data_IF_100232817792
#
_entry.id   IF_100232817792
#
_cell.length_a   1.000
_cell.length_b   1.000
_cell.length_c   1.000
_cell.angle_alpha   90.00
_cell.angle_beta   90.00
_cell.angle_gamma   90.00
#
_symmetry.space_group_name_H-M   'P 1'
#
loop_
_entity.id
_entity.type
_entity.pdbx_description
1 polymer ?
#
# COMPACT_ATOMS: atom_id res chain seq x y z
N UNK A 1 13.11 -1.27 16.49
CA UNK A 1 13.83 -2.45 17.16
C UNK A 1 14.55 -1.66 17.85
N UNK A 2 15.53 -0.77 16.62
CA UNK A 2 16.73 -0.38 17.42
C UNK A 2 16.01 0.30 18.83
N UNK A 3 15.44 1.73 18.61
CA UNK A 3 15.07 2.99 19.52
C UNK A 3 14.54 1.66 20.81
N UNK A 4 13.47 1.19 20.21
CA UNK A 4 13.30 0.19 21.48
C UNK A 4 13.96 -0.32 22.50
N UNK A 5 15.53 -1.05 21.53
CA UNK A 5 16.81 -1.50 22.43
C UNK A 5 17.39 -0.50 23.61
N UNK A 6 17.41 0.91 22.89
CA UNK A 6 18.19 1.95 23.48
C UNK A 6 16.92 2.53 24.75
N UNK A 7 15.52 2.13 24.25
CA UNK A 7 15.16 2.51 25.70
C UNK A 7 14.85 1.52 26.62
N UNK A 8 14.84 -0.01 26.37
CA UNK A 8 15.56 -0.81 27.43
C UNK A 8 16.44 -0.81 28.10
N UNK A 9 17.58 0.00 27.20
CA UNK A 9 18.73 0.30 28.15
C UNK A 9 18.88 0.85 29.39
N UNK A 10 18.04 2.37 28.33
CA UNK A 10 17.75 3.36 29.46
C UNK A 10 17.19 3.00 30.87
N UNK A 11 15.72 2.40 30.34
CA UNK A 11 14.64 1.78 31.69
C UNK A 11 15.74 1.23 32.83
N UNK A 12 16.50 0.26 32.19
CA UNK A 12 17.02 -0.82 32.82
C UNK A 12 18.55 -0.15 33.75
N UNK A 13 18.74 1.18 33.15
CA UNK A 13 20.06 1.34 33.61
C UNK A 13 19.30 2.47 35.04
N UNK A 14 18.38 3.22 34.49
CA UNK A 14 17.54 4.17 35.67
C UNK A 14 17.13 3.27 37.09
N UNK A 15 16.79 1.99 36.44
CA UNK A 15 16.05 1.12 37.48
C UNK A 15 17.35 0.37 38.87
N UNK A 16 18.44 0.33 38.50
CA UNK A 16 19.32 -0.22 39.25
C UNK A 16 20.95 -0.08 39.46
N UNK A 17 21.10 0.11 40.91
CA UNK A 17 22.77 0.14 41.14
C UNK A 17 23.39 -0.46 40.40
N UNK A 18 25.13 -0.16 40.48
CA UNK A 18 25.85 -0.28 39.97
C UNK A 18 26.29 -1.78 39.56
N UNK A 19 26.14 -2.60 40.47
CA UNK A 19 25.98 -4.09 40.05
C UNK A 19 25.55 -5.03 39.60
N UNK A 20 24.67 -4.04 38.40
CA UNK A 20 23.62 -5.37 37.18
C UNK A 20 23.60 -4.66 36.38
N UNK A 21 24.60 -3.69 35.66
CA UNK A 21 25.14 -3.02 34.17
C UNK A 21 25.69 -4.30 33.50
N UNK A 22 26.40 -5.33 33.69
CA UNK A 22 26.85 -6.48 33.74
C UNK A 22 26.26 -7.56 32.80
N UNK A 23 24.77 -7.60 33.54
CA UNK A 23 23.84 -8.44 32.99
C UNK A 23 22.59 -7.81 31.75
N UNK A 24 22.88 -6.77 30.87
CA UNK A 24 22.15 -6.42 30.18
C UNK A 24 21.67 -7.18 28.92
N UNK A 25 20.65 -7.35 28.32
CA UNK A 25 21.11 -8.35 27.26
C UNK A 25 21.65 -7.46 26.48
N UNK A 26 22.37 -8.10 25.25
CA UNK A 26 22.24 -7.97 23.94
C UNK A 26 21.69 -7.07 23.16
N UNK A 27 21.85 -6.46 22.39
CA UNK A 27 20.76 -6.98 20.96
C UNK A 27 20.19 -7.48 20.06
N UNK A 28 21.31 -9.10 19.32
CA UNK A 28 20.94 -10.06 19.17
C UNK A 28 19.90 -11.15 20.50
N UNK A 29 20.15 -10.81 21.87
CA UNK A 29 19.43 -11.73 22.36
C UNK A 29 17.92 -10.60 22.43
N UNK A 30 17.90 -9.25 22.72
CA UNK A 30 16.81 -8.77 22.87
C UNK A 30 16.02 -9.02 21.96
N UNK A 31 16.17 -8.73 20.77
CA UNK A 31 15.78 -9.28 19.29
C UNK A 31 14.90 -10.88 19.25
N UNK A 32 15.85 -11.33 20.02
CA UNK A 32 15.44 -13.17 20.03
C UNK A 32 14.00 -12.89 20.94
N UNK A 33 14.33 -12.42 22.31
CA UNK A 33 13.39 -12.09 23.02
C UNK A 33 11.94 -11.79 22.36
N UNK A 34 12.20 -10.14 22.08
CA UNK A 34 10.88 -9.70 21.29
C UNK A 34 9.97 -10.82 20.22
N UNK A 35 10.90 -10.92 19.16
CA UNK A 35 10.37 -12.27 18.16
C UNK A 35 9.51 -13.29 19.06
N UNK A 36 10.19 -13.90 20.54
CA UNK A 36 9.28 -15.23 20.74
C UNK A 36 8.27 -14.76 21.26
N UNK A 37 8.50 -13.96 21.74
CA UNK A 37 7.07 -13.04 22.67
C UNK A 37 6.13 -12.41 21.78
N UNK A 38 6.43 -12.39 20.68
CA UNK A 38 5.98 -12.02 19.53
C UNK A 38 4.91 -12.80 18.77
N UNK A 39 5.83 -13.84 18.63
CA UNK A 39 5.42 -15.59 18.01
C UNK A 39 4.21 -15.99 19.45
N UNK A 40 4.60 -15.73 20.26
CA UNK A 40 3.60 -16.80 21.39
C UNK A 40 2.37 -15.70 22.13
N UNK A 41 2.42 -14.29 21.54
CA UNK A 41 1.52 -13.86 21.66
C UNK A 41 0.15 -14.03 20.70
N UNK A 42 -0.98 -14.29 21.14
CA UNK A 42 -2.10 -15.21 20.79
C UNK A 42 -1.97 -14.03 19.22
N UNK A 43 -1.95 -13.94 18.33
CA UNK A 43 -2.55 -13.29 17.11
C UNK A 43 -3.88 -14.09 16.98
N UNK A 44 -4.95 -12.73 17.10
CA UNK A 44 -6.28 -13.27 16.62
C UNK A 44 -6.47 -13.73 15.54
N UNK A 45 -6.16 -15.25 15.35
CA UNK A 45 -6.10 -15.90 13.87
C UNK A 45 -7.17 -15.59 12.45
N UNK A 46 -8.35 -14.86 13.45
CA UNK A 46 -9.03 -14.35 12.47
C UNK A 46 -8.91 -12.98 11.44
N UNK A 47 -7.89 -12.43 12.15
CA UNK A 47 -6.99 -11.25 11.05
C UNK A 47 -6.30 -11.78 9.88
N UNK A 48 -7.49 -11.98 9.22
CA UNK A 48 -7.09 -12.83 7.15
C UNK A 48 -6.10 -12.07 6.90
N UNK A 49 -5.14 -12.88 6.47
CA UNK A 49 -3.65 -12.68 6.02
C UNK A 49 -4.49 -12.39 4.90
N UNK A 50 -4.18 -11.30 4.16
CA UNK A 50 -4.39 -11.08 2.76
C UNK A 50 -5.13 -9.96 2.44
N UNK A 51 -5.21 -9.41 1.17
CA UNK A 51 -6.21 -8.51 0.87
C UNK A 51 -7.54 -8.70 1.27
N UNK A 52 -8.81 -7.99 2.11
CA UNK A 52 -10.40 -8.19 1.79
C UNK A 52 -10.26 -8.21 0.49
N UNK A 53 -11.11 -9.86 0.09
CA UNK A 53 -11.84 -9.83 -1.50
C UNK A 53 -13.08 -8.76 -1.40
N UNK A 54 -13.24 -8.25 -0.23
CA UNK A 54 -14.34 -7.14 -1.20
C UNK A 54 -13.88 -6.01 -0.66
N UNK A 55 -12.61 -5.54 -1.10
CA UNK A 55 -12.30 -4.32 -0.96
C UNK A 55 -13.52 -3.15 -1.92
N UNK A 56 -13.46 -2.01 -1.72
CA UNK A 56 -14.79 -1.16 -2.17
C UNK A 56 -13.11 -0.90 -3.38
N UNK A 57 -14.43 -0.16 -4.70
CA UNK A 57 -13.57 0.20 -5.82
C UNK A 57 -12.40 1.45 -5.33
N UNK A 58 -12.55 2.33 -4.54
CA UNK A 58 -12.11 3.24 -3.84
C UNK A 58 -10.59 2.57 -3.30
N UNK A 59 -10.74 1.58 -2.17
CA UNK A 59 -10.02 1.46 -1.56
C UNK A 59 -8.69 0.65 -2.40
N UNK A 60 -9.10 -0.55 -3.98
CA UNK A 60 -8.42 -0.89 -4.83
C UNK A 60 -7.45 0.49 -5.53
N UNK A 61 -7.97 1.88 -5.52
CA UNK A 61 -7.20 2.55 -6.10
C UNK A 61 -6.14 3.18 -5.26
N UNK A 62 -6.50 3.14 -4.14
CA UNK A 62 -5.59 3.49 -3.39
C UNK A 62 -4.59 2.43 -2.80
N UNK A 63 -4.89 1.19 -3.54
CA UNK A 63 -3.64 0.31 -3.42
C UNK A 63 -2.73 -0.12 -4.64
N UNK A 64 -3.12 0.63 -5.43
CA UNK A 64 -2.64 0.64 -7.13
C UNK A 64 -1.26 1.98 -6.57
N UNK A 65 -1.72 3.12 -5.68
CA UNK A 65 -0.96 4.04 -5.53
C UNK A 65 0.54 3.66 -5.03
N UNK A 66 0.35 2.77 -4.25
CA UNK A 66 1.15 1.95 -3.11
C UNK A 66 2.48 1.46 -3.87
N UNK A 67 2.00 0.46 -4.83
CA UNK A 67 3.27 -0.62 -5.44
C UNK A 67 4.10 0.03 -6.80
N UNK A 68 5.15 0.40 -6.47
CA UNK A 68 6.36 0.68 -7.39
C UNK A 68 6.33 1.57 -7.96
N UNK A 69 7.30 1.77 -9.16
CA UNK A 69 7.28 2.46 -10.71
C UNK A 69 6.04 2.30 -11.23
N UNK A 70 4.47 2.19 -10.95
CA UNK A 70 3.11 2.18 -11.30
C UNK A 70 2.86 3.51 -11.30
N UNK A 71 2.82 3.96 -12.69
CA UNK A 71 1.88 5.22 -13.10
C UNK A 71 0.90 5.70 -11.60
N UNK A 72 1.26 7.19 -11.16
CA UNK A 72 0.16 7.05 -10.15
C UNK A 72 -0.92 8.02 -10.77
N UNK A 73 -1.81 7.11 -10.07
CA UNK A 73 -3.60 7.36 -10.13
C UNK A 73 -3.83 8.69 -9.46
N UNK A 74 -4.01 9.28 -9.97
CA UNK A 74 -4.78 10.92 -9.67
C UNK A 74 -5.79 10.62 -8.36
N UNK A 75 -5.59 11.59 -7.86
CA UNK A 75 -6.52 12.19 -6.84
C UNK A 75 -8.34 11.79 -7.11
N UNK A 76 -8.94 11.64 -6.74
CA UNK A 76 -10.58 11.14 -6.93
C UNK A 76 -10.92 12.76 -7.37
N UNK A 77 -10.79 13.93 -6.75
CA UNK A 77 -11.28 15.06 -7.56
C UNK A 77 -10.61 15.46 -8.19
N UNK A 78 -9.53 15.40 -8.95
CA UNK A 78 -9.16 15.73 -10.19
C UNK A 78 -9.22 14.67 -11.30
N UNK A 79 -10.13 13.14 -10.85
CA UNK A 79 -10.11 12.22 -11.76
C UNK A 79 -11.90 12.26 -12.14
N UNK A 80 -12.63 12.73 -11.00
CA UNK A 80 -13.76 13.28 -11.42
C UNK A 80 -14.87 14.70 -11.45
N UNK A 81 -13.67 15.34 -11.84
CA UNK A 81 -13.86 16.79 -11.97
C UNK A 81 -14.93 17.10 -12.93
N UNK A 82 -14.51 16.30 -13.93
CA UNK A 82 -15.40 16.03 -15.09
C UNK A 82 -14.52 17.42 -16.73
N UNK A 83 -13.63 18.00 -16.40
CA UNK A 83 -13.37 18.84 -17.19
C UNK A 83 -11.91 18.38 -17.88
N UNK A 84 -12.14 18.18 -18.92
CA UNK A 84 -10.74 17.86 -20.40
C UNK A 84 -9.95 16.72 -19.52
N UNK A 85 -10.83 15.65 -19.89
CA UNK A 85 -10.38 14.20 -19.97
C UNK A 85 -10.66 13.53 -21.29
N UNK A 86 -9.75 14.29 -22.21
CA UNK A 86 -10.25 13.55 -23.56
C UNK A 86 -9.43 11.80 -23.58
N UNK A 87 -9.80 11.13 -24.35
CA UNK A 87 -8.93 9.95 -24.82
C UNK A 87 -8.12 10.18 -25.93
N UNK A 88 -7.37 10.11 -25.64
CA UNK A 88 -5.74 10.42 -26.63
C UNK A 88 -5.30 8.53 -26.77
N UNK A 89 -4.75 8.43 -28.27
CA UNK A 89 -4.36 7.35 -28.85
C UNK A 89 -3.07 7.33 -28.07
N UNK A 90 -2.42 6.04 -27.64
CA UNK A 90 -1.00 6.34 -27.05
C UNK A 90 -0.90 4.98 -28.19
N UNK A 91 0.83 5.61 -28.45
CA UNK A 91 1.86 4.72 -29.42
C UNK A 91 1.86 3.29 -29.29
N UNK A 92 2.09 3.00 -27.63
CA UNK A 92 1.69 1.37 -27.36
C UNK A 92 0.70 1.27 -26.67
N UNK A 93 0.53 -0.40 -26.47
CA UNK A 93 -0.60 -0.84 -26.10
C UNK A 93 0.03 -0.83 -24.14
N UNK A 94 -1.17 -0.29 -23.81
CA UNK A 94 -0.77 -0.30 -21.92
C UNK A 94 -1.85 -0.55 -21.54
N UNK A 95 -1.55 -1.51 -19.97
CA UNK A 95 -2.71 -2.02 -18.93
C UNK A 95 -3.60 -1.15 -18.93
N UNK A 96 -4.51 -1.37 -18.61
CA UNK A 96 -5.88 -0.95 -18.19
C UNK A 96 -5.28 -0.29 -16.94
N UNK A 97 -5.62 0.33 -16.23
CA UNK A 97 -5.88 1.24 -14.78
C UNK A 97 -6.41 1.26 -13.79
N UNK A 98 -7.81 0.98 -14.32
CA UNK A 98 -9.10 0.60 -14.19
C UNK A 98 -8.98 -0.50 -12.63
N UNK A 99 -9.41 -0.35 -11.58
CA UNK A 99 -9.69 -1.79 -11.23
C UNK A 99 -10.23 -3.17 -11.55
N UNK A 100 -9.52 -4.00 -10.99
CA UNK A 100 -10.12 -5.47 -11.80
C UNK A 100 -10.33 -5.59 -13.38
N UNK A 101 -9.88 -4.35 -14.06
CA UNK A 101 -9.79 -4.54 -15.16
C UNK A 101 -8.59 -5.23 -16.06
N UNK A 102 -8.40 -6.33 -16.49
CA UNK A 102 -7.33 -7.24 -16.92
C UNK A 102 -6.86 -6.73 -18.35
N UNK A 103 -7.56 -6.41 -18.89
CA UNK A 103 -7.59 -5.39 -20.33
C UNK A 103 -6.00 -4.69 -20.16
N UNK A 104 -5.86 -5.18 -22.18
CA UNK A 104 -4.84 -3.72 -22.30
C UNK A 104 -5.64 -3.10 -23.37
N UNK A 105 -5.30 -1.87 -23.64
CA UNK A 105 -5.94 -1.07 -24.40
C UNK A 105 -5.24 0.36 -25.00
N UNK A 106 -5.08 0.55 -26.21
CA UNK A 106 -4.63 2.08 -26.76
C UNK A 106 -5.31 3.46 -26.40
N UNK A 107 -5.90 3.78 -25.39
CA UNK A 107 -6.20 4.43 -24.93
C UNK A 107 -5.93 5.51 -23.42
N UNK A 108 -5.70 6.57 -23.65
CA UNK A 108 -4.93 7.04 -22.69
C UNK A 108 -5.60 8.36 -22.49
N UNK A 109 -5.97 8.99 -21.01
CA UNK A 109 -6.60 10.11 -20.65
C UNK A 109 -5.52 11.08 -20.83
N UNK A 110 -5.72 12.00 -21.55
CA UNK A 110 -4.41 13.63 -21.82
C UNK A 110 -4.25 13.94 -20.46
N UNK A 111 -5.48 14.14 -19.77
CA UNK A 111 -5.32 15.14 -18.12
C UNK A 111 -4.88 14.55 -17.14
N UNK A 112 -5.12 12.45 -17.05
CA UNK A 112 -4.59 11.64 -16.03
C UNK A 112 -3.46 10.89 -16.22
N UNK A 113 -3.22 10.91 -17.61
CA UNK A 113 -2.12 10.04 -17.95
C UNK A 113 -1.95 8.30 -17.51
N UNK A 114 -3.53 8.16 -18.02
CA UNK A 114 -3.61 7.26 -17.48
C UNK A 114 -4.29 6.28 -18.31
N UNK A 115 -3.48 5.16 -19.08
CA UNK A 115 -5.12 3.83 -19.74
C UNK A 115 -5.58 3.59 -19.10
N UNK A 116 -7.06 3.51 -20.29
CA UNK A 116 -8.49 3.11 -19.97
C UNK A 116 -8.96 1.99 -20.98
N UNK A 117 -9.64 1.42 -20.42
CA UNK A 117 -10.35 0.77 -21.74
C UNK A 117 -11.62 1.76 -21.97
N UNK A 118 -11.19 1.91 -23.70
CA UNK A 118 -12.71 2.58 -24.28
C UNK A 118 -13.02 1.12 -25.43
N UNK A 119 -13.45 0.69 -25.28
CA UNK A 119 -14.00 -0.20 -26.51
C UNK A 119 -15.70 -0.74 -26.45
N UNK A 120 -16.15 -1.41 -27.21
CA UNK A 120 -17.48 -1.82 -27.05
C UNK A 120 -18.00 -2.69 -25.79
N UNK A 121 -17.26 -3.45 -25.36
CA UNK A 121 -17.01 -4.31 -24.25
C UNK A 121 -16.81 -4.02 -23.12
N UNK A 122 -15.78 -3.22 -23.10
CA UNK A 122 -15.67 -2.33 -21.32
C UNK A 122 -15.57 -1.07 -21.85
N UNK A 123 -16.02 -0.10 -20.98
CA UNK A 123 -15.60 1.50 -21.01
C UNK A 123 -14.95 1.58 -19.61
N UNK A 124 -14.42 1.50 -19.46
CA UNK A 124 -13.48 1.87 -18.17
C UNK A 124 -13.03 3.50 -18.27
N UNK A 125 -13.21 4.07 -19.33
CA UNK A 125 -13.33 5.79 -19.31
C UNK A 125 -14.31 6.33 -18.67
N UNK A 126 -14.80 5.82 -19.20
CA UNK A 126 -16.03 7.03 -18.34
C UNK A 126 -16.62 6.46 -16.84
N UNK A 127 -16.38 5.37 -16.19
CA UNK A 127 -16.91 5.00 -15.40
C UNK A 127 -15.28 5.55 -14.26
N UNK A 128 -14.18 5.76 -15.04
CA UNK A 128 -13.11 6.28 -14.03
C UNK A 128 -13.21 7.69 -13.92
N UNK A 129 -14.05 8.32 -14.81
CA UNK A 129 -13.95 9.73 -14.67
C UNK A 129 -15.50 10.55 -14.17
N UNK A 130 -16.60 9.80 -14.27
CA UNK A 130 -17.93 9.80 -13.70
C UNK A 130 -18.70 9.08 -12.72
N UNK A 131 -18.34 7.96 -12.24
CA UNK A 131 -18.03 7.11 -11.42
C UNK A 131 -18.00 6.63 -10.31
#
# INVERSE_FOLDING_TARGET
>A
MVNAWLLYKRVETDKKSENKIKNLMNLQKFKSEVASCLCKMEYNQNAKKGRPSNASIKQMFQTKRCKGTAQSVPCQDIRRDGINHWPIWSEMRIRCKFPNCKGYTQTECEKCNVGLCYNKVNNCFKIFHCM
#
